data_IF_105609698934
#
_entry.id   IF_105609698934
#
_cell.length_a   1.000
_cell.length_b   1.000
_cell.length_c   1.000
_cell.angle_alpha   90.00
_cell.angle_beta   90.00
_cell.angle_gamma   90.00
#
_symmetry.space_group_name_H-M   'P 1'
#
loop_
_entity.id
_entity.type
_entity.pdbx_description
1 polymer ?
#
# COMPACT_ATOMS: atom_id res chain seq x y z
N UNK A 1 8.63 -19.17 19.74
CA UNK A 1 8.83 -17.90 19.23
C UNK A 1 9.31 -17.67 18.61
N UNK A 2 9.16 -16.63 17.11
CA UNK A 2 10.29 -16.16 16.07
C UNK A 2 10.46 -14.91 15.93
N UNK A 3 10.91 -14.05 16.04
CA UNK A 3 11.38 -12.64 15.94
C UNK A 3 12.01 -12.69 15.04
N UNK A 4 11.34 -11.63 13.65
CA UNK A 4 11.46 -10.92 12.72
C UNK A 4 11.51 -9.47 12.54
N UNK A 5 12.70 -9.06 12.00
CA UNK A 5 13.08 -7.78 11.60
C UNK A 5 13.07 -7.49 10.13
N UNK A 6 12.21 -6.89 9.35
CA UNK A 6 11.89 -5.97 8.02
C UNK A 6 12.29 -5.16 7.66
N UNK A 7 13.05 -4.83 6.58
CA UNK A 7 13.42 -3.30 5.81
C UNK A 7 12.26 -3.20 4.91
N UNK A 8 11.58 -2.17 4.82
CA UNK A 8 11.13 -1.33 4.02
C UNK A 8 11.93 -0.11 3.22
N UNK A 9 12.24 -0.09 1.99
CA UNK A 9 12.74 1.15 1.38
C UNK A 9 12.29 0.85 -0.54
N UNK A 10 11.25 0.97 -0.49
CA UNK A 10 10.77 0.57 -2.16
C UNK A 10 10.54 1.71 -2.56
N UNK A 11 10.21 2.94 -1.98
CA UNK A 11 10.19 4.30 -2.33
C UNK A 11 10.58 5.72 -1.77
N UNK A 12 9.80 6.09 -0.73
CA UNK A 12 10.27 7.26 -0.20
C UNK A 12 10.09 7.53 1.27
N UNK A 13 9.39 6.50 1.97
CA UNK A 13 9.82 5.74 3.15
C UNK A 13 11.08 4.76 3.40
N UNK A 14 11.61 5.66 4.75
CA UNK A 14 12.85 4.10 5.21
C UNK A 14 11.61 3.51 6.73
N UNK A 15 11.64 1.97 6.52
CA UNK A 15 11.24 1.45 7.25
C UNK A 15 11.73 0.23 7.91
N UNK A 16 11.95 0.44 8.89
CA UNK A 16 12.40 -0.88 10.16
C UNK A 16 11.29 -1.92 10.79
N UNK A 17 10.80 -2.75 10.82
CA UNK A 17 9.56 -3.28 11.97
C UNK A 17 10.03 -4.43 12.00
N UNK A 18 9.49 -4.60 13.39
CA UNK A 18 10.01 -6.00 14.27
C UNK A 18 8.80 -6.71 15.05
N UNK A 19 8.40 -7.67 14.42
CA UNK A 19 7.07 -8.43 14.70
C UNK A 19 7.22 -9.91 15.62
N UNK A 20 7.09 -10.38 16.56
CA UNK A 20 7.09 -11.66 16.75
C UNK A 20 6.24 -12.82 16.61
N UNK A 21 6.66 -13.85 16.01
CA UNK A 21 5.40 -14.87 15.60
C UNK A 21 5.48 -15.66 17.26
N UNK A 22 4.20 -15.97 17.09
CA UNK A 22 3.86 -16.90 18.51
C UNK A 22 3.45 -18.44 17.79
N UNK A 23 3.66 -19.32 18.39
CA UNK A 23 3.79 -20.66 18.62
C UNK A 23 2.19 -21.05 17.85
N UNK A 24 0.81 -20.42 18.65
CA UNK A 24 -0.61 -20.32 18.00
C UNK A 24 -0.84 -19.61 16.23
N UNK A 25 0.45 -18.94 16.14
CA UNK A 25 0.30 -18.30 14.48
C UNK A 25 -0.12 -17.00 14.90
N UNK A 26 -0.07 -15.97 16.62
CA UNK A 26 -0.36 -15.11 16.33
C UNK A 26 1.16 -13.98 16.27
N UNK A 27 0.72 -13.48 15.15
CA UNK A 27 1.88 -11.54 14.87
C UNK A 27 1.60 -10.78 15.62
N UNK A 28 2.98 -10.49 17.01
CA UNK A 28 3.09 -9.05 17.20
C UNK A 28 3.90 -8.39 17.23
N UNK A 29 3.58 -6.85 17.13
CA UNK A 29 4.28 -5.88 16.85
C UNK A 29 4.84 -5.18 17.98
N UNK A 30 6.52 -5.64 17.61
CA UNK A 30 7.58 -5.28 18.59
C UNK A 30 7.95 -3.58 18.17
N UNK A 31 8.03 -3.26 17.33
CA UNK A 31 8.70 -2.19 16.86
C UNK A 31 8.72 -1.56 15.44
N UNK A 32 8.37 -0.47 15.24
CA UNK A 32 8.05 0.08 13.91
C UNK A 32 8.37 1.43 13.82
N UNK A 33 9.57 1.82 13.31
CA UNK A 33 10.60 3.03 12.75
C UNK A 33 10.48 3.43 11.37
N UNK A 34 10.13 4.54 10.61
CA UNK A 34 9.76 5.47 9.94
C UNK A 34 10.62 6.52 9.90
N UNK A 35 11.25 6.75 8.86
CA UNK A 35 12.02 8.50 8.52
C UNK A 35 11.58 8.12 6.81
N UNK A 36 10.05 9.71 6.79
CA UNK A 36 10.01 9.28 5.61
C UNK A 36 11.06 10.81 4.96
N UNK A 37 10.86 10.76 3.77
CA UNK A 37 11.66 11.77 2.71
C UNK A 37 10.36 12.50 2.08
N UNK A 38 9.52 12.32 2.03
CA UNK A 38 8.45 13.15 1.48
C UNK A 38 8.67 14.34 0.93
N UNK A 39 9.14 15.36 2.19
CA UNK A 39 8.89 16.52 2.34
C UNK A 39 10.45 17.13 1.04
N UNK A 40 11.75 16.03 1.19
CA UNK A 40 12.53 16.30 -0.29
C UNK A 40 12.10 16.46 -1.65
N UNK A 41 10.67 15.83 -1.50
CA UNK A 41 10.42 15.75 -2.97
C UNK A 41 9.48 16.51 -3.68
N UNK A 42 8.67 17.18 -2.19
CA UNK A 42 7.47 18.30 -2.56
C UNK A 42 7.87 19.41 -3.48
N UNK A 43 9.03 19.92 -3.85
CA UNK A 43 9.92 20.84 -4.55
C UNK A 43 9.62 20.25 -6.00
N UNK A 44 9.92 19.17 -6.24
CA UNK A 44 9.79 18.70 -7.43
C UNK A 44 8.23 17.80 -7.83
N UNK A 45 7.11 17.88 -7.12
CA UNK A 45 6.23 17.43 -7.40
C UNK A 45 5.59 15.94 -7.07
N UNK A 46 6.84 15.43 -6.76
CA UNK A 46 7.03 14.11 -7.24
C UNK A 46 8.03 13.15 -6.40
N UNK A 47 7.96 11.66 -6.35
CA UNK A 47 9.09 11.12 -5.79
C UNK A 47 11.00 11.23 -7.25
N UNK A 48 11.19 12.03 -6.33
CA UNK A 48 12.79 11.59 -7.15
C UNK A 48 13.99 10.53 -7.07
N UNK A 49 13.88 9.59 -8.09
CA UNK A 49 14.33 8.20 -7.44
C UNK A 49 16.05 8.26 -6.64
N UNK A 50 16.53 9.22 -7.39
CA UNK A 50 18.17 9.60 -6.83
C UNK A 50 17.71 10.09 -5.19
N UNK A 51 17.11 11.07 -5.10
CA UNK A 51 17.03 12.10 -3.70
C UNK A 51 16.40 10.49 -2.82
N UNK A 52 15.79 9.67 -3.37
CA UNK A 52 14.93 8.48 -2.03
C UNK A 52 15.79 8.01 -1.74
N UNK A 53 17.35 7.31 -2.74
CA UNK A 53 18.00 6.33 -2.60
C UNK A 53 18.75 6.83 -1.87
N UNK A 54 19.67 8.34 -1.70
CA UNK A 54 19.64 9.02 -0.66
C UNK A 54 19.74 8.85 0.59
N UNK A 55 18.22 9.19 0.57
CA UNK A 55 17.83 9.22 1.68
C UNK A 55 17.61 7.68 2.90
N UNK A 56 17.69 7.48 1.99
CA UNK A 56 17.48 5.44 2.64
C UNK A 56 19.34 5.29 2.90
N UNK A 57 20.44 5.42 2.22
CA UNK A 57 21.50 5.44 3.06
C UNK A 57 21.37 5.95 5.04
N UNK A 58 21.21 7.39 4.56
CA UNK A 58 21.31 8.21 5.33
C UNK A 58 20.30 7.94 7.09
N UNK A 59 18.88 7.55 6.46
CA UNK A 59 17.89 6.97 7.48
C UNK A 59 18.39 5.69 8.06
N UNK A 60 18.59 4.99 7.53
CA UNK A 60 18.27 3.35 7.66
C UNK A 60 19.28 2.97 8.49
N UNK A 61 20.55 3.21 9.20
CA UNK A 61 21.38 3.08 10.13
C UNK A 61 20.57 3.55 11.52
N UNK A 62 20.48 4.48 11.33
CA UNK A 62 19.21 5.28 12.71
C UNK A 62 18.14 4.53 12.78
N UNK A 63 17.16 4.62 12.12
CA UNK A 63 16.28 3.85 11.98
C UNK A 63 16.35 2.07 12.64
N UNK A 64 17.15 1.13 12.27
CA UNK A 64 17.34 -0.21 12.61
C UNK A 64 17.90 0.14 13.80
N UNK A 65 18.86 1.08 14.69
CA UNK A 65 19.25 1.26 15.92
C UNK A 65 18.25 1.67 17.07
N UNK A 66 17.14 2.54 16.35
CA UNK A 66 16.20 2.90 17.26
C UNK A 66 15.11 1.53 16.86
N UNK A 67 14.51 0.51 16.17
CA UNK A 67 13.49 -0.41 15.77
C UNK A 67 14.11 -1.55 17.15
N UNK A 68 15.73 -1.79 16.94
CA UNK A 68 16.30 -2.82 17.86
C UNK A 68 16.05 -2.58 19.44
N UNK A 69 16.48 -0.72 20.02
CA UNK A 69 16.20 -0.82 21.46
C UNK A 69 15.11 -0.24 21.35
N UNK A 70 13.70 -0.16 20.50
CA UNK A 70 12.90 -0.71 20.69
C UNK A 70 11.95 -1.89 21.35
N UNK A 71 12.43 -2.65 20.58
CA UNK A 71 12.26 -4.13 20.29
C UNK A 71 12.90 -4.80 21.95
N UNK A 72 13.77 -4.50 22.38
CA UNK A 72 14.88 -4.57 23.18
C UNK A 72 15.43 -6.17 23.10
N UNK A 73 15.66 -5.89 21.24
CA UNK A 73 16.41 -7.00 21.32
C UNK A 73 18.17 -6.53 20.26
N UNK A 74 18.83 -7.64 20.76
CA UNK A 74 20.17 -7.23 20.15
C UNK A 74 20.17 -8.17 18.94
N UNK A 75 19.41 -8.99 18.36
CA UNK A 75 19.76 -9.78 17.16
C UNK A 75 18.10 -10.89 17.01
N UNK A 76 18.10 -10.35 16.07
CA UNK A 76 16.66 -10.63 16.15
C UNK A 76 16.62 -12.56 15.13
N UNK A 77 15.91 -13.52 14.67
CA UNK A 77 15.73 -15.03 14.58
C UNK A 77 15.91 -15.02 12.83
N UNK A 78 15.26 -14.05 12.41
CA UNK A 78 15.13 -13.76 10.63
C UNK A 78 14.78 -12.27 10.58
N UNK A 79 15.87 -12.21 9.19
CA UNK A 79 15.56 -10.53 8.48
C UNK A 79 14.84 -11.05 7.16
N UNK A 80 13.98 -10.21 7.20
CA UNK A 80 13.22 -9.86 5.66
C UNK A 80 13.45 -8.28 5.02
N UNK A 81 13.39 -7.91 3.75
CA UNK A 81 13.50 -7.20 3.00
C UNK A 81 12.47 -6.80 1.95
N UNK A 82 11.87 -5.33 1.68
CA UNK A 82 11.68 -5.88 0.43
C UNK A 82 12.06 -5.61 -0.77
N UNK A 83 11.87 -6.70 -1.78
CA UNK A 83 12.81 -6.92 -3.17
C UNK A 83 12.33 -6.28 -4.47
N UNK A 84 11.05 -5.66 -3.79
CA UNK A 84 9.83 -5.36 -5.22
C UNK A 84 8.21 -5.55 -4.85
N UNK A 85 7.71 -4.69 -5.54
CA UNK A 85 7.88 -3.85 -6.61
C UNK A 85 8.27 -2.63 -5.72
N UNK A 86 8.86 -1.53 -7.06
CA UNK A 86 9.49 -0.33 -6.20
C UNK A 86 10.88 0.40 -7.19
N UNK A 87 11.49 1.57 -6.33
CA UNK A 87 12.07 2.17 -7.08
C UNK A 87 13.63 1.46 -7.32
N UNK A 88 14.51 1.32 -8.50
CA UNK A 88 15.33 0.08 -8.34
C UNK A 88 16.65 0.84 -7.29
N UNK A 89 16.71 1.71 -7.39
CA UNK A 89 18.02 2.50 -6.30
C UNK A 89 17.32 2.40 -4.50
N UNK A 90 16.20 2.85 -4.54
CA UNK A 90 15.54 2.78 -3.37
C UNK A 90 15.79 1.02 -2.93
N UNK A 91 15.13 0.16 -3.38
CA UNK A 91 14.77 -0.94 -3.31
C UNK A 91 16.56 -1.64 -2.93
N UNK A 92 17.29 -1.13 -3.43
CA UNK A 92 19.16 -1.99 -3.10
C UNK A 92 19.38 -1.29 -2.15
N UNK A 93 19.29 -0.15 -1.65
CA UNK A 93 19.44 0.34 -0.63
C UNK A 93 19.18 -0.98 1.02
N UNK A 94 18.04 -1.15 1.03
CA UNK A 94 17.52 -2.01 1.75
C UNK A 94 17.58 -3.09 1.53
N UNK A 95 17.95 -4.19 0.75
CA UNK A 95 18.26 -5.44 0.07
C UNK A 95 19.33 -5.68 0.66
N UNK A 96 20.61 -4.58 -0.30
CA UNK A 96 21.95 -4.83 0.57
C UNK A 96 21.77 -4.66 1.98
N UNK A 97 21.35 -3.55 2.71
CA UNK A 97 21.78 -3.58 4.22
C UNK A 97 20.96 -5.12 4.90
N UNK A 98 19.76 -5.21 4.27
CA UNK A 98 19.07 -6.99 4.82
C UNK A 98 20.02 -8.42 4.55
N UNK A 99 20.69 -8.14 3.46
CA UNK A 99 21.21 -9.41 3.18
C UNK A 99 22.76 -8.76 4.23
N UNK A 100 23.44 -7.87 4.18
CA UNK A 100 24.39 -7.88 5.48
C UNK A 100 24.11 -8.31 6.70
N UNK A 101 22.84 -7.39 7.13
CA UNK A 101 22.37 -7.87 8.68
C UNK A 101 22.45 -9.44 8.80
N UNK A 102 21.81 -10.30 8.08
CA UNK A 102 21.50 -11.42 8.08
C UNK A 102 22.36 -12.31 7.60
N UNK A 103 23.55 -12.22 7.22
CA UNK A 103 25.18 -12.50 6.86
C UNK A 103 25.51 -12.40 8.07
N UNK A 104 26.17 -11.31 8.73
CA UNK A 104 26.59 -10.71 9.96
C UNK A 104 26.03 -11.31 11.05
N UNK A 105 25.01 -11.77 11.27
CA UNK A 105 24.18 -12.18 12.56
C UNK A 105 23.89 -13.76 11.89
N UNK A 106 24.25 -14.29 10.92
CA UNK A 106 24.27 -15.69 10.91
C UNK A 106 22.51 -16.12 10.90
N UNK A 107 21.25 -15.34 10.41
CA UNK A 107 20.36 -15.13 10.49
C UNK A 107 19.61 -16.09 8.94
N UNK A 108 18.65 -16.64 8.79
CA UNK A 108 17.69 -16.56 7.68
C UNK A 108 17.20 -15.00 6.80
N UNK A 109 17.64 -14.84 5.05
CA UNK A 109 16.84 -13.95 5.16
C UNK A 109 16.03 -14.27 3.97
N UNK A 110 14.76 -13.36 4.01
CA UNK A 110 13.73 -13.46 3.39
C UNK A 110 13.63 -12.45 2.23
N UNK A 111 12.94 -12.60 0.73
CA UNK A 111 12.89 -11.47 0.40
C UNK A 111 11.31 -11.19 -0.45
N UNK A 112 11.00 -10.13 0.68
CA UNK A 112 9.54 -10.46 0.39
C UNK A 112 8.81 -9.45 -0.90
N UNK A 113 7.69 -9.58 -1.07
CA UNK A 113 6.87 -9.09 -1.90
C UNK A 113 6.28 -7.25 -1.18
N UNK A 114 6.57 -6.58 -1.62
CA UNK A 114 6.45 -4.96 -0.87
C UNK A 114 4.83 -5.23 -0.61
N UNK A 115 3.81 -5.30 -1.78
CA UNK A 115 2.36 -5.59 -2.15
C UNK A 115 1.78 -6.38 -1.02
N UNK A 116 2.38 -7.28 -1.28
CA UNK A 116 1.71 -8.81 0.06
C UNK A 116 1.82 -8.16 1.28
N UNK A 117 2.82 -7.09 1.54
CA UNK A 117 3.27 -6.61 3.18
C UNK A 117 1.85 -5.51 3.28
N UNK A 118 1.41 -4.34 2.37
CA UNK A 118 0.27 -4.15 3.04
C UNK A 118 -0.67 -5.06 3.35
N UNK A 119 -1.18 -5.99 2.21
CA UNK A 119 -2.07 -6.90 3.10
C UNK A 119 -1.81 -7.25 4.11
N UNK A 120 -0.75 -7.65 4.86
CA UNK A 120 -0.11 -8.21 6.02
C UNK A 120 -0.45 -6.92 7.44
N UNK A 121 -0.64 -6.23 6.64
CA UNK A 121 -0.91 -4.99 7.53
C UNK A 121 -2.17 -4.75 8.68
N UNK A 122 -3.14 -5.41 8.25
CA UNK A 122 -4.21 -5.63 8.83
C UNK A 122 -4.19 -6.34 10.24
N UNK A 123 -3.32 -7.87 10.01
CA UNK A 123 -3.33 -8.52 11.11
C UNK A 123 -2.85 -7.62 12.15
N UNK A 124 -2.11 -6.83 12.57
CA UNK A 124 -2.04 -6.24 13.40
C UNK A 124 -3.01 -5.32 14.51
N UNK A 125 -4.27 -5.21 13.93
CA UNK A 125 -5.38 -4.71 14.16
C UNK A 125 -6.40 -5.42 14.49
N UNK A 126 -6.98 -6.31 13.66
CA UNK A 126 -7.94 -7.39 13.71
C UNK A 126 -7.40 -8.42 13.47
N UNK A 127 -6.41 -9.05 13.55
CA UNK A 127 -5.84 -10.75 13.99
C UNK A 127 -5.73 -11.31 12.68
N UNK A 128 -5.54 -12.60 12.89
CA UNK A 128 -5.56 -13.30 11.76
C UNK A 128 -6.58 -12.99 10.50
N UNK A 129 -6.19 -12.79 9.26
CA UNK A 129 -6.63 -12.42 8.08
C UNK A 129 -7.00 -13.51 7.25
N UNK A 130 -8.77 -13.62 7.21
CA UNK A 130 -9.31 -14.20 6.61
C UNK A 130 -9.88 -14.33 4.83
N UNK A 131 -10.06 -15.56 4.67
CA UNK A 131 -10.21 -15.54 2.83
C UNK A 131 -10.87 -14.13 2.74
N UNK A 132 -10.44 -13.46 1.80
CA UNK A 132 -10.99 -12.42 1.53
C UNK A 132 -10.48 -11.50 0.02
N UNK A 133 -11.61 -10.47 -0.47
CA UNK A 133 -10.95 -9.87 -1.57
C UNK A 133 -10.56 -8.73 -0.47
N UNK A 134 -9.03 -8.40 -1.40
CA UNK A 134 -8.50 -7.42 -0.94
C UNK A 134 -8.08 -6.39 -2.00
N UNK A 135 -8.49 -4.63 -1.91
CA UNK A 135 -8.08 -3.63 -2.58
C UNK A 135 -7.42 -3.18 -2.22
N UNK A 136 -6.05 -3.03 -2.95
CA UNK A 136 -4.72 -2.66 -3.03
C UNK A 136 -4.68 -1.30 -3.24
N UNK A 137 -4.49 -0.05 -2.72
CA UNK A 137 -4.76 1.19 -3.37
C UNK A 137 -4.14 2.19 -2.85
N UNK A 138 -2.48 1.96 -3.36
CA UNK A 138 -1.66 2.83 -3.07
C UNK A 138 -1.10 3.87 -4.07
N UNK A 139 0.08 4.62 -3.88
CA UNK A 139 0.52 5.90 -4.68
C UNK A 139 0.33 5.23 -6.44
N UNK A 140 1.13 3.99 -6.64
CA UNK A 140 1.49 3.26 -7.84
C UNK A 140 0.73 2.22 -7.98
N UNK A 141 -0.03 1.96 -6.71
CA UNK A 141 -0.92 0.66 -7.48
C UNK A 141 -2.28 0.76 -7.10
N UNK A 142 -3.09 -0.02 -8.12
CA UNK A 142 -4.46 -0.20 -7.82
C UNK A 142 -5.05 -1.73 -8.35
N UNK A 143 -4.82 -2.68 -7.61
CA UNK A 143 -5.53 -3.89 -7.65
C UNK A 143 -6.48 -4.86 -6.68
N UNK A 144 -7.62 -5.37 -7.40
CA UNK A 144 -8.61 -6.39 -6.31
C UNK A 144 -7.64 -7.77 -6.78
N UNK A 145 -7.74 -8.63 -5.26
CA UNK A 145 -6.94 -9.47 -5.22
C UNK A 145 -7.81 -10.50 -4.38
N UNK A 146 -7.64 -11.85 -4.60
CA UNK A 146 -8.40 -12.75 -4.29
C UNK A 146 -6.99 -13.19 -3.00
N UNK A 147 -7.52 -13.32 -2.17
CA UNK A 147 -6.46 -13.57 -0.31
C UNK A 147 -6.91 -14.55 -0.47
N UNK A 148 -6.54 -16.20 -0.27
CA UNK A 148 -6.97 -17.34 0.55
C UNK A 148 -6.38 -17.28 2.00
N UNK A 149 -5.00 -17.05 1.94
CA UNK A 149 -4.44 -16.93 3.22
C UNK A 149 -2.89 -15.99 2.82
N UNK A 150 -2.54 -15.18 3.88
CA UNK A 150 -1.53 -14.45 3.59
C UNK A 150 0.32 -15.89 3.32
N UNK A 151 -0.10 -17.01 3.64
CA UNK A 151 0.72 -17.98 3.15
C UNK A 151 1.04 -18.42 1.58
N UNK A 152 0.13 -18.35 1.28
CA UNK A 152 -1.03 -18.46 -0.25
C UNK A 152 -0.50 -18.09 -1.00
N UNK A 153 -0.15 -18.42 -2.54
CA UNK A 153 0.14 -17.96 -3.65
C UNK A 153 -1.21 -16.62 -3.71
N UNK A 154 -1.31 -15.26 -3.94
CA UNK A 154 -2.04 -13.97 -4.45
C UNK A 154 -2.81 -14.56 -5.34
N UNK A 155 -4.25 -14.33 -5.69
CA UNK A 155 -4.40 -14.14 -7.06
C UNK A 155 -5.11 -12.79 -7.34
N UNK A 156 -4.65 -12.07 -8.93
CA UNK A 156 -4.97 -10.89 -9.54
C UNK A 156 -6.15 -11.11 -9.91
N UNK A 157 -7.23 -10.28 -9.42
CA UNK A 157 -8.53 -10.57 -10.00
C UNK A 157 -8.72 -9.35 -10.98
N UNK A 158 -7.88 -8.21 -10.83
CA UNK A 158 -7.87 -7.04 -11.58
C UNK A 158 -6.98 -5.86 -11.90
N UNK A 159 -6.40 -4.75 -12.35
CA UNK A 159 -6.09 -3.57 -11.89
C UNK A 159 -6.40 -2.29 -12.80
N UNK A 160 -5.51 -1.26 -12.49
CA UNK A 160 -5.80 -0.39 -13.09
C UNK A 160 -4.91 -0.42 -14.74
N UNK A 161 -5.31 -0.32 -15.27
CA UNK A 161 -4.88 -0.48 -17.17
C UNK A 161 -4.28 0.93 -17.36
N UNK A 162 -4.55 1.83 -16.30
CA UNK A 162 -3.55 3.21 -16.46
C UNK A 162 -3.14 3.96 -14.76
N UNK A 163 -3.36 4.92 -14.91
CA UNK A 163 -2.92 5.74 -13.73
C UNK A 163 -3.39 5.25 -12.66
N UNK A 164 -2.68 5.16 -11.45
CA UNK A 164 -2.81 3.97 -10.59
C UNK A 164 -4.43 5.07 -9.18
N UNK A 165 -4.64 4.71 -8.37
CA UNK A 165 -5.73 5.80 -7.87
C UNK A 165 -4.93 6.67 -6.88
N UNK A 166 -4.16 6.59 -6.61
CA UNK A 166 -3.41 7.66 -5.73
C UNK A 166 -2.24 8.85 -6.48
N UNK A 167 -2.30 7.88 -7.68
CA UNK A 167 -1.91 9.09 -9.12
C UNK A 167 -2.47 9.94 -9.53
N UNK A 168 -3.57 9.39 -9.92
CA UNK A 168 -4.82 9.86 -10.35
C UNK A 168 -4.74 11.16 -9.17
N UNK A 169 -4.86 11.29 -7.45
CA UNK A 169 -5.15 12.10 -6.72
C UNK A 169 -4.12 13.04 -6.51
N UNK A 170 -2.88 12.97 -6.71
CA UNK A 170 -1.82 13.83 -6.67
C UNK A 170 -1.71 14.53 -8.26
N UNK A 171 -2.17 14.23 -9.48
CA UNK A 171 -2.24 15.01 -10.75
C UNK A 171 -3.21 15.87 -10.26
N UNK A 172 -4.92 15.77 -9.63
CA UNK A 172 -5.94 16.21 -9.57
C UNK A 172 -5.61 17.46 -8.48
N UNK A 173 -4.40 17.03 -7.50
CA UNK A 173 -4.37 17.84 -6.59
C UNK A 173 -3.07 19.37 -7.17
N UNK A 174 -2.64 18.72 -7.77
CA UNK A 174 -1.52 19.57 -8.54
C UNK A 174 -1.82 20.58 -9.53
N UNK A 175 -3.45 19.78 -9.95
CA UNK A 175 -3.69 20.92 -11.22
C UNK A 175 -4.94 22.03 -10.36
N UNK A 176 -5.56 21.73 -8.89
CA UNK A 176 -5.80 22.75 -8.23
C UNK A 176 -4.76 23.45 -7.17
N UNK A 177 -3.52 23.22 -7.44
CA UNK A 177 -2.35 23.80 -6.88
C UNK A 177 -2.50 23.63 -5.76
N UNK A 178 -2.74 22.71 -5.11
CA UNK A 178 -2.69 21.92 -3.66
C UNK A 178 -1.25 20.99 -2.97
N UNK A 179 -0.48 21.07 -4.00
CA UNK A 179 0.68 20.21 -4.24
C UNK A 179 0.95 18.99 -4.25
N UNK A 180 2.34 18.66 -3.32
CA UNK A 180 2.14 17.33 -3.41
C UNK A 180 2.99 16.56 -2.13
N UNK A 181 2.68 15.47 -1.68
CA UNK A 181 1.33 14.84 -1.98
C UNK A 181 0.22 15.27 -2.03
N UNK A 182 -0.62 14.82 -2.64
CA UNK A 182 -2.36 15.52 -3.07
C UNK A 182 -3.03 14.68 -2.30
N UNK A 183 -2.76 13.62 -1.89
CA UNK A 183 -4.23 12.94 -1.49
C UNK A 183 -5.02 13.15 -0.57
N UNK A 184 -3.93 13.51 0.58
CA UNK A 184 -4.20 14.30 2.09
C UNK A 184 -4.98 15.50 2.14
N UNK A 185 -4.65 16.33 0.92
CA UNK A 185 -4.97 18.06 1.16
C UNK A 185 -5.65 18.09 0.56
N UNK A 186 -6.43 16.56 -0.97
CA UNK A 186 -7.52 16.74 -1.48
C UNK A 186 -8.95 16.11 -0.78
N UNK A 187 -8.47 15.50 -0.34
CA UNK A 187 -9.28 14.94 1.35
C UNK A 187 -10.29 15.82 1.69
N UNK A 188 -8.98 16.66 2.17
CA UNK A 188 -9.46 17.95 2.95
C UNK A 188 -10.17 19.01 2.64
N UNK A 189 -9.71 19.01 1.57
CA UNK A 189 -10.32 20.36 0.53
C UNK A 189 -11.75 19.29 0.47
N UNK A 190 -12.21 17.92 0.07
CA UNK A 190 -13.28 17.70 -0.49
C UNK A 190 -14.45 17.32 0.43
N UNK A 191 -14.29 18.02 1.65
CA UNK A 191 -15.41 17.73 2.80
C UNK A 191 -15.66 18.99 2.58
N UNK A 192 -15.00 20.40 2.07
CA UNK A 192 -15.94 21.00 2.37
C UNK A 192 -16.87 21.99 1.18
N UNK A 193 -16.89 20.28 0.06
CA UNK A 193 -17.62 20.79 -1.01
C UNK A 193 -18.98 20.11 -1.20
N UNK A 194 -19.63 20.47 -2.55
CA UNK A 194 -20.51 19.61 -2.78
C UNK A 194 -20.24 18.75 -3.88
N UNK A 195 -19.85 17.25 -3.18
CA UNK A 195 -20.17 16.22 -4.59
C UNK A 195 -21.15 16.37 -6.02
N UNK A 196 -22.01 16.57 -5.22
CA UNK A 196 -23.12 16.60 -6.28
C UNK A 196 -22.85 17.74 -7.05
N UNK A 197 -22.21 18.79 -6.91
CA UNK A 197 -22.36 19.81 -7.93
C UNK A 197 -21.45 19.12 -9.18
N UNK A 198 -20.66 18.78 -9.24
CA UNK A 198 -20.39 18.01 -10.68
C UNK A 198 -19.70 16.64 -10.59
N UNK A 199 -21.03 16.07 -11.74
CA UNK A 199 -20.55 14.64 -12.49
C UNK A 199 -19.25 14.44 -13.14
N UNK A 200 -18.35 14.09 -12.45
CA UNK A 200 -17.09 13.54 -12.99
C UNK A 200 -17.44 11.60 -13.60
N UNK A 201 -16.90 11.03 -14.88
CA UNK A 201 -16.77 10.14 -15.46
C UNK A 201 -16.57 8.89 -14.40
N UNK A 202 -17.30 7.74 -14.76
CA UNK A 202 -16.61 6.28 -13.86
C UNK A 202 -15.80 5.73 -14.78
N UNK A 203 -14.73 5.26 -14.50
CA UNK A 203 -13.82 4.83 -16.01
C UNK A 203 -14.02 3.41 -15.40
N UNK A 204 -14.20 2.66 -16.91
CA UNK A 204 -14.44 1.00 -16.93
C UNK A 204 -15.65 0.60 -16.28
N UNK A 205 -16.40 0.87 -16.52
CA UNK A 205 -17.88 0.13 -15.94
C UNK A 205 -19.35 0.15 -16.80
N UNK A 206 -18.76 0.34 -17.98
CA UNK A 206 -19.35 0.18 -19.31
C UNK A 206 -19.88 -1.49 -19.26
N UNK A 207 -20.84 -2.11 -20.23
CA UNK A 207 -21.54 -3.32 -19.55
C UNK A 207 -20.65 -4.19 -19.97
N UNK A 208 -19.41 -3.50 -21.79
CA UNK A 208 -18.42 -4.97 -22.08
C UNK A 208 -16.63 -4.59 -21.44
N UNK A 209 -16.88 -3.72 -20.60
CA UNK A 209 -15.91 -3.65 -19.59
C UNK A 209 -15.33 -4.69 -19.10
N UNK A 210 -14.35 -4.79 -19.01
CA UNK A 210 -13.74 -5.83 -17.36
C UNK A 210 -14.73 -5.80 -15.92
N UNK A 211 -15.04 -6.42 -15.53
CA UNK A 211 -15.44 -5.78 -14.10
C UNK A 211 -14.43 -5.34 -13.34
N UNK A 212 -12.91 -5.98 -13.20
CA UNK A 212 -12.48 -6.06 -12.05
C UNK A 212 -11.32 -4.89 -12.46
N UNK A 213 -11.02 -4.91 -13.62
CA UNK A 213 -9.97 -3.60 -13.79
C UNK A 213 -10.76 -2.41 -13.61
N UNK A 214 -9.59 -1.40 -13.31
CA UNK A 214 -9.59 0.03 -13.61
C UNK A 214 -9.48 0.98 -14.43
N UNK A 215 -9.54 2.22 -14.53
CA UNK A 215 -8.96 3.73 -15.48
C UNK A 215 -9.08 4.76 -14.25
N UNK A 216 -7.99 5.43 -14.40
CA UNK A 216 -8.26 6.78 -14.06
C UNK A 216 -7.96 8.05 -14.47
N UNK A 217 -7.09 7.71 -16.01
CA UNK A 217 -6.15 8.58 -16.53
C UNK A 217 -7.30 9.43 -17.38
N UNK A 218 -8.40 8.72 -17.68
CA UNK A 218 -9.83 9.63 -18.40
C UNK A 218 -10.60 10.88 -17.07
N UNK A 219 -10.35 10.22 -16.00
CA UNK A 219 -11.09 11.13 -15.23
C UNK A 219 -10.29 12.34 -15.03
N UNK A 220 -8.99 12.12 -14.76
CA UNK A 220 -8.27 13.18 -14.43
C UNK A 220 -8.14 14.37 -15.73
N UNK A 221 -8.26 13.76 -17.15
CA UNK A 221 -8.85 15.00 -18.20
C UNK A 221 -10.20 15.40 -18.37
N UNK A 222 -10.84 14.98 -17.29
CA UNK A 222 -12.41 15.34 -17.31
C UNK A 222 -12.15 16.31 -16.15
N UNK A 223 -11.72 16.17 -15.42
CA UNK A 223 -11.23 17.47 -14.33
C UNK A 223 -10.21 18.47 -15.19
N UNK A 224 -9.30 17.92 -15.25
CA UNK A 224 -8.65 19.30 -16.19
C UNK A 224 -9.64 20.03 -17.50
N UNK A 225 -10.11 19.42 -18.29
CA UNK A 225 -11.04 20.28 -19.10
C UNK A 225 -12.70 21.17 -18.66
N UNK A 226 -12.91 20.36 -17.59
CA UNK A 226 -13.97 20.96 -16.05
C UNK A 226 -13.55 22.81 -15.67
N UNK A 227 -11.96 22.29 -15.23
CA UNK A 227 -11.41 23.53 -14.70
C UNK A 227 -11.00 24.43 -16.06
N UNK A 228 -10.55 24.34 -17.26
CA UNK A 228 -10.15 25.02 -18.42
C UNK A 228 -11.77 25.65 -18.81
N UNK A 229 -13.38 25.31 -18.80
CA UNK A 229 -14.35 25.88 -19.05
C UNK A 229 -14.52 26.63 -18.27
N UNK A 230 -14.13 25.90 -17.40
CA UNK A 230 -14.78 27.00 -15.53
C UNK A 230 -14.03 27.45 -15.13
N UNK A 231 -13.07 28.52 -15.25
CA UNK A 231 -12.48 29.43 -14.71
C UNK A 231 -12.37 29.62 -13.35
N UNK A 232 -14.01 29.90 -13.22
CA UNK A 232 -14.20 29.83 -11.75
C UNK A 232 -14.94 28.99 -11.01
N UNK A 233 -14.96 28.07 -11.16
CA UNK A 233 -15.46 26.93 -10.56
C UNK A 233 -14.82 26.89 -8.81
N UNK A 234 -15.56 26.19 -8.24
CA UNK A 234 -15.39 26.37 -6.41
C UNK A 234 -13.92 24.77 -6.48
N UNK A 235 -12.79 25.13 -6.95
CA UNK A 235 -11.60 23.71 -6.10
C UNK A 235 -12.86 23.07 -5.40
N UNK A 236 -13.19 23.13 -4.16
CA UNK A 236 -14.08 22.34 -3.68
C UNK A 236 -14.74 21.25 -3.90
N UNK A 237 -15.66 21.92 -4.30
CA UNK A 237 -17.03 21.01 -5.52
C UNK A 237 -16.12 20.23 -6.49
N UNK A 238 -14.99 20.46 -6.74
CA UNK A 238 -14.32 19.77 -7.76
C UNK A 238 -13.39 18.51 -7.49
N UNK A 239 -12.61 18.95 -5.90
CA UNK A 239 -12.31 17.93 -5.05
C UNK A 239 -13.18 16.79 -4.52
N UNK A 240 -14.40 17.31 -4.66
CA UNK A 240 -15.70 16.33 -3.98
C UNK A 240 -15.98 15.47 -5.20
N UNK A 241 -16.55 15.98 -6.15
CA UNK A 241 -16.98 14.85 -7.66
C UNK A 241 -15.76 14.57 -7.56
N UNK A 242 -14.54 14.56 -7.85
CA UNK A 242 -13.68 13.89 -8.54
C UNK A 242 -13.15 12.69 -7.40
N UNK A 243 -13.23 13.06 -6.00
CA UNK A 243 -13.31 11.67 -4.93
C UNK A 243 -14.70 10.79 -4.76
N UNK A 244 -15.72 11.39 -4.95
CA UNK A 244 -16.94 10.37 -5.24
C UNK A 244 -16.97 10.07 -6.25
N UNK A 245 -15.76 10.14 -7.28
CA UNK A 245 -15.95 9.62 -8.69
C UNK A 245 -14.99 8.05 -8.54
N UNK A 246 -13.55 8.44 -7.77
CA UNK A 246 -12.79 7.42 -7.22
C UNK A 246 -13.30 6.49 -6.40
N UNK A 247 -13.75 6.92 -5.40
CA UNK A 247 -14.75 6.36 -4.48
C UNK A 247 -15.64 5.31 -4.75
N UNK A 248 -16.45 5.52 -5.25
CA UNK A 248 -17.62 4.63 -6.31
C UNK A 248 -16.97 3.55 -6.71
N UNK A 249 -16.33 4.32 -7.90
CA UNK A 249 -15.33 2.69 -8.74
C UNK A 249 -14.68 1.88 -8.19
N UNK A 250 -13.81 2.02 -6.90
CA UNK A 250 -13.43 1.57 -5.80
C UNK A 250 -13.82 0.36 -5.44
N UNK A 251 -15.00 1.19 -4.55
CA UNK A 251 -15.57 0.31 -3.33
C UNK A 251 -16.77 -0.50 -4.92
N UNK A 252 -17.28 -0.14 -5.77
CA UNK A 252 -18.10 -1.03 -6.24
C UNK A 252 -17.81 -2.23 -6.83
N UNK A 253 -16.53 -2.09 -7.17
CA UNK A 253 -16.07 -3.02 -8.29
C UNK A 253 -15.22 -3.98 -7.02
N UNK A 254 -14.87 -3.98 -5.84
CA UNK A 254 -13.84 -4.30 -4.26
C UNK A 254 -15.35 -5.15 -4.09
N UNK A 255 -16.55 -4.99 -3.58
CA UNK A 255 -17.72 -5.71 -3.24
C UNK A 255 -18.44 -6.59 -4.19
N UNK A 256 -18.67 -5.95 -5.32
CA UNK A 256 -18.73 -7.33 -6.28
C UNK A 256 -17.55 -8.43 -6.55
N UNK A 257 -16.26 -8.27 -6.84
CA UNK A 257 -15.56 -9.05 -6.37
C UNK A 257 -15.91 -10.22 -5.31
N UNK A 258 -16.05 -9.47 -3.43
CA UNK A 258 -16.22 -10.32 -2.72
C UNK A 258 -17.26 -11.00 -2.97
N UNK A 259 -18.74 -10.37 -3.58
CA UNK A 259 -20.05 -11.08 -3.79
C UNK A 259 -19.78 -12.22 -4.78
N UNK A 260 -19.38 -12.20 -5.69
CA UNK A 260 -18.96 -12.87 -6.90
C UNK A 260 -18.29 -14.26 -6.60
N UNK A 261 -17.28 -13.91 -5.88
CA UNK A 261 -16.11 -15.39 -4.87
C UNK A 261 -17.08 -15.84 -3.80
N UNK A 262 -17.96 -15.21 -3.29
CA UNK A 262 -18.88 -15.35 -2.06
C UNK A 262 -17.63 -15.26 -0.89
N UNK A 263 -16.80 -14.54 -1.14
CA UNK A 263 -16.38 -14.51 0.34
C UNK A 263 -16.93 -13.55 1.12
N UNK A 264 -16.65 -13.26 2.90
CA UNK A 264 -17.31 -12.78 3.37
C UNK A 264 -16.40 -11.28 4.12
N UNK A 265 -15.27 -11.51 3.45
CA UNK A 265 -14.08 -10.25 3.86
C UNK A 265 -13.96 -9.28 3.07
N UNK A 266 -14.08 -7.97 2.84
CA UNK A 266 -13.16 -7.14 2.51
C UNK A 266 -12.52 -6.40 2.65
N UNK A 267 -11.05 -6.85 2.38
CA UNK A 267 -9.58 -5.77 3.16
C UNK A 267 -9.16 -4.10 1.96
N UNK A 268 -9.25 -3.60 2.63
CA UNK A 268 -8.43 -2.23 1.87
C UNK A 268 -7.75 -1.77 2.96
N UNK A 269 -6.31 -1.70 1.78
CA UNK A 269 -5.09 -1.28 1.88
C UNK A 269 -3.74 -0.54 1.23
N UNK A 270 -2.74 -0.15 1.63
CA UNK A 270 -2.37 0.85 0.54
C UNK A 270 -2.49 2.49 1.32
N UNK A 271 -1.69 3.47 1.15
CA UNK A 271 -1.93 4.23 1.71
C UNK A 271 -3.34 5.05 1.15
N UNK A 272 -4.05 5.23 0.08
CA UNK A 272 -5.39 5.62 -0.40
C UNK A 272 -6.80 5.12 0.22
N UNK A 273 -6.10 4.00 0.95
CA UNK A 273 -6.93 3.36 2.61
C UNK A 273 -7.07 4.41 3.23
N UNK A 274 -6.24 5.43 3.30
CA UNK A 274 -6.77 6.63 4.19
C UNK A 274 -7.27 7.67 3.80
N UNK A 275 -8.25 7.50 2.76
CA UNK A 275 -9.48 8.93 2.16
C UNK A 275 -11.01 8.40 3.10
N UNK A 276 -10.94 9.27 3.47
CA UNK A 276 -12.65 9.74 3.95
C UNK A 276 -13.60 8.42 3.94
N UNK A 277 -13.53 9.55 1.46
CA UNK A 277 -14.95 9.29 1.58
C UNK A 277 -14.70 7.63 0.84
N UNK A 278 -13.43 7.28 0.56
CA UNK A 278 -13.50 5.90 0.09
C UNK A 278 -13.60 5.51 1.30
N UNK A 279 -13.50 5.13 2.88
CA UNK A 279 -13.73 4.71 3.85
C UNK A 279 -15.38 4.43 4.04
N UNK A 280 -15.92 5.62 4.18
CA UNK A 280 -17.51 6.08 4.43
C UNK A 280 -18.63 5.07 3.13
N UNK A 281 -18.08 5.21 2.01
CA UNK A 281 -18.17 4.89 0.68
C UNK A 281 -18.27 2.86 0.93
N UNK A 282 -17.20 2.79 1.36
CA UNK A 282 -16.61 1.12 1.99
C UNK A 282 -17.54 0.51 2.81
N UNK A 283 -17.71 1.10 4.07
CA UNK A 283 -18.40 0.32 5.43
C UNK A 283 -19.70 0.73 5.10
N UNK A 284 -20.28 1.79 4.08
CA UNK A 284 -22.22 1.61 3.73
C UNK A 284 -22.29 -0.03 2.39
N UNK A 285 -21.27 0.37 1.84
CA UNK A 285 -21.39 -0.84 0.92
C UNK A 285 -21.52 -2.38 1.10
N UNK A 286 -20.75 -2.23 2.25
CA UNK A 286 -20.30 -3.98 2.72
C UNK A 286 -21.61 -4.28 3.42
N UNK A 287 -21.76 -2.91 4.41
CA UNK A 287 -22.80 -3.32 5.21
C UNK A 287 -24.53 -3.57 4.81
N UNK A 288 -24.70 -2.97 3.85
CA UNK A 288 -25.64 -3.05 2.46
C UNK A 288 -25.45 -4.54 1.79
N UNK A 289 -24.15 -5.12 1.56
CA UNK A 289 -23.28 -6.61 0.94
C UNK A 289 -23.75 -7.75 1.97
N UNK A 290 -23.77 -7.24 3.76
CA UNK A 290 -23.30 -8.44 4.60
C UNK A 290 -21.95 -8.50 4.72
N UNK A 291 -20.72 -7.90 4.39
CA UNK A 291 -19.29 -8.28 4.37
C UNK A 291 -18.75 -7.21 5.66
N UNK A 292 -18.08 -7.89 5.86
CA UNK A 292 -16.95 -7.75 6.76
C UNK A 292 -16.14 -6.88 6.28
N UNK A 293 -16.09 -5.36 6.66
CA UNK A 293 -15.17 -4.71 6.16
C UNK A 293 -13.64 -4.57 7.33
N UNK A 294 -12.32 -4.73 6.36
CA UNK A 294 -11.45 -4.20 7.28
C UNK A 294 -10.81 -3.30 6.47
N UNK A 295 -10.15 -2.38 7.60
CA UNK A 295 -9.00 -1.51 6.92
C UNK A 295 -7.92 -1.36 8.09
N UNK A 296 -6.70 -0.94 8.02
CA UNK A 296 -5.69 -0.90 9.01
C UNK A 296 -5.97 0.65 9.51
N UNK A 297 -5.49 0.79 11.15
CA UNK A 297 -5.29 2.42 11.07
C UNK A 297 -5.02 2.89 10.02
N UNK A 298 -5.19 4.19 9.96
CA UNK A 298 -3.83 4.59 9.17
C UNK A 298 -2.33 5.06 9.18
N UNK A 299 -1.97 5.06 9.92
CA UNK A 299 -0.33 4.73 10.62
C UNK A 299 0.48 3.22 9.84
N UNK A 300 -0.93 2.66 9.71
CA UNK A 300 -0.22 0.84 8.85
C UNK A 300 -0.67 1.03 7.50
N UNK A 301 -1.14 1.65 6.95
CA UNK A 301 -1.93 1.79 5.72
C UNK A 301 -0.75 2.43 4.46
N UNK A 302 0.01 3.27 5.19
CA UNK A 302 1.36 4.05 4.34
C UNK A 302 2.66 2.99 4.35
N UNK A 303 3.38 3.08 3.80
CA UNK A 303 4.58 2.21 3.62
C UNK A 303 5.51 1.94 4.88
N UNK A 304 5.40 0.86 5.86
CA UNK A 304 6.40 0.64 6.83
C UNK A 304 7.40 -0.77 6.94
N UNK A 305 8.41 -0.96 7.84
CA UNK A 305 8.76 -2.14 8.10
C UNK A 305 8.49 -3.19 8.57
N UNK A 306 6.87 -2.57 9.55
CA UNK A 306 5.81 -3.57 10.12
C UNK A 306 4.52 -4.81 9.13
N UNK A 307 4.91 -3.44 7.89
CA UNK A 307 3.87 -4.74 7.75
C UNK A 307 4.38 -5.63 6.50
N UNK A 308 5.74 -5.38 5.92
CA UNK A 308 6.90 -6.40 5.50
C UNK A 308 7.23 -7.35 6.61
N UNK A 309 7.74 -7.26 8.03
CA UNK A 309 7.41 -7.89 9.11
C UNK A 309 6.57 -9.36 9.16
N UNK A 310 5.45 -8.69 9.66
CA UNK A 310 3.76 -9.19 9.35
C UNK A 310 3.83 -9.78 7.63
N UNK A 311 4.29 -10.20 7.17
CA UNK A 311 3.78 -10.73 5.40
C UNK A 311 5.00 -11.79 6.03
N UNK A 312 6.28 -11.36 5.98
CA UNK A 312 7.72 -12.25 6.63
C UNK A 312 6.92 -13.40 7.00
N UNK A 313 6.52 -13.09 8.30
CA UNK A 313 5.92 -13.91 9.74
C UNK A 313 5.10 -15.22 9.04
N UNK A 314 3.68 -14.94 8.21
CA UNK A 314 2.92 -15.51 7.74
C UNK A 314 3.53 -16.68 7.00
N UNK A 315 4.33 -15.91 6.03
CA UNK A 315 5.40 -16.62 5.14
C UNK A 315 5.94 -17.73 5.60
N UNK A 316 6.93 -17.64 7.05
CA UNK A 316 7.56 -18.33 7.82
C UNK A 316 6.38 -19.71 8.30
N UNK A 317 5.20 -18.92 8.58
CA UNK A 317 4.48 -19.77 9.50
C UNK A 317 3.75 -21.12 8.58
N UNK A 318 3.90 -20.58 7.15
CA UNK A 318 2.99 -21.45 6.16
C UNK A 318 4.76 -22.24 5.86
N UNK A 319 5.91 -22.47 6.01
CA UNK A 319 6.64 -23.31 5.96
C UNK A 319 7.39 -22.91 4.38
N UNK A 320 7.21 -21.56 3.94
CA UNK A 320 8.12 -21.25 3.09
C UNK A 320 10.10 -20.88 3.61
N UNK A 321 10.67 -21.23 2.37
CA UNK A 321 12.50 -21.96 2.74
C UNK A 321 12.97 -20.17 3.19
N UNK A 322 13.79 -19.91 3.66
CA UNK A 322 14.50 -18.03 3.45
C UNK A 322 14.99 -18.69 1.91
N UNK A 323 15.14 -17.53 1.66
CA UNK A 323 15.69 -17.21 0.49
C UNK A 323 17.11 -16.80 0.65
N UNK A 324 17.79 -17.40 -0.71
CA UNK A 324 19.67 -16.91 -1.32
C UNK A 324 19.49 -15.39 -0.96
N UNK A 325 20.76 -15.24 -0.98
CA UNK A 325 21.54 -14.03 -0.52
C UNK A 325 21.94 -13.29 -1.85
N UNK A 326 21.90 -14.10 -2.73
CA UNK A 326 22.18 -13.63 -4.08
C UNK A 326 20.81 -13.35 -5.15
N UNK A 327 19.81 -13.23 -4.50
CA UNK A 327 18.54 -12.73 -5.35
C UNK A 327 18.69 -11.28 -5.46
N UNK A 328 18.49 -11.30 -6.46
CA UNK A 328 18.14 -9.69 -7.34
C UNK A 328 17.15 -9.27 -6.64
N UNK A 329 16.81 -7.62 -6.01
CA UNK A 329 15.74 -6.36 -6.36
C UNK A 329 15.00 -6.81 -7.56
N UNK A 330 13.60 -7.27 -7.65
CA UNK A 330 12.76 -7.08 -8.79
C UNK A 330 11.85 -5.41 -8.60
N UNK A 331 12.40 -4.39 -9.45
CA UNK A 331 11.56 -3.40 -9.31
C UNK A 331 9.76 -3.64 -10.05
N UNK A 332 9.92 -4.79 -10.91
CA UNK A 332 8.83 -5.08 -11.52
C UNK A 332 8.24 -6.18 -10.71
N UNK A 333 8.44 -6.40 -9.87
CA UNK A 333 7.57 -7.88 -9.12
C UNK A 333 6.55 -7.72 -9.10
N UNK A 334 5.82 -8.74 -9.52
CA UNK A 334 3.95 -9.19 -10.04
C UNK A 334 3.64 -9.34 -8.44
N UNK A 335 2.26 -8.60 -8.06
CA UNK A 335 1.92 -8.86 -6.68
C UNK A 335 1.53 -10.77 -6.65
N UNK A 336 1.14 -11.40 -7.80
CA UNK A 336 1.58 -12.97 -7.63
C UNK A 336 2.62 -13.66 -6.89
N UNK A 337 3.80 -13.28 -7.22
CA UNK A 337 4.98 -13.57 -6.80
C UNK A 337 4.97 -13.18 -4.90
N UNK A 338 4.73 -14.06 -4.01
CA UNK A 338 4.93 -13.39 -2.26
C UNK A 338 6.61 -13.62 -2.14
N UNK A 339 7.27 -14.20 -2.56
CA UNK A 339 8.54 -14.14 -2.17
C UNK A 339 9.66 -14.21 -3.51
N UNK A 340 10.74 -14.30 -3.29
CA UNK A 340 11.75 -14.38 -4.47
C UNK A 340 12.52 -15.47 -3.47
N UNK A 341 12.68 -16.98 -4.21
CA UNK A 341 13.74 -18.07 -3.57
C UNK A 341 14.62 -18.26 -4.33
#
# INVERSE_FOLDING_TARGET
MTTILAIETSCDETGVGIARLDTDGTVTLLADEVASSVDEHVRFGGVVPEIASRAHLEALGPAMRRALAAAGLDRPDIVAATIGPGLAGALLVGVAAAKAYSAAWGVPFYAVNHLGGHLAADVYEHGSLPECVALLVSGGHTHLLHVRSLGEPIVELGSTVDDAAGEAYDKVARLLGLGYPGGRVLDELARTGDRDAIAFPRGMTGPRDDPYAFSFSGLKTAVARHLESHPDAVNADVAAGFQEAVADVLTRKAVRAATDLGVSTLLIAGGVAANSRLRELAEQRCAAGGLTLRIPRPRLCTDNGAMIASFAAHLVAAGAPPSPLDVPSDPGLPVVKAQVG
#
